data_IF_892558209112
#
_entry.id   IF_892558209112
#
_cell.length_a   1.000
_cell.length_b   1.000
_cell.length_c   1.000
_cell.angle_alpha   90.00
_cell.angle_beta   90.00
_cell.angle_gamma   90.00
#
_symmetry.space_group_name_H-M   'P 1'
#
loop_
_entity.id
_entity.type
_entity.pdbx_description
1 polymer ?
#
# COMPACT_ATOMS: atom_id res chain seq x y z
N UNK A 1 0.29 4.89 23.57
CA UNK A 1 -0.15 3.76 22.87
C UNK A 1 0.93 3.93 22.24
N UNK A 2 1.70 2.55 22.36
CA UNK A 2 2.53 2.64 21.15
C UNK A 2 2.81 2.21 19.56
N UNK A 3 4.16 2.45 18.99
CA UNK A 3 4.13 1.62 17.63
C UNK A 3 5.09 2.46 17.13
N UNK A 4 5.62 2.43 15.20
CA UNK A 4 6.07 2.35 14.66
C UNK A 4 5.78 3.97 13.24
N UNK A 5 6.21 4.64 12.83
CA UNK A 5 5.43 5.81 12.00
C UNK A 5 6.25 5.61 10.71
N UNK A 6 5.15 4.64 9.64
CA UNK A 6 5.95 4.75 8.38
C UNK A 6 5.05 5.23 7.88
N UNK A 7 5.02 5.26 6.10
CA UNK A 7 4.26 5.50 5.14
C UNK A 7 3.10 4.42 5.08
N UNK A 8 1.82 4.98 5.23
CA UNK A 8 0.66 4.02 4.66
C UNK A 8 -0.19 4.74 3.83
N UNK A 9 -0.87 4.13 2.71
CA UNK A 9 -1.03 4.16 1.90
C UNK A 9 -2.73 4.55 1.84
N UNK A 10 -3.49 4.64 2.67
CA UNK A 10 -4.73 4.90 3.17
C UNK A 10 -4.58 6.16 3.99
N UNK A 11 -4.37 6.11 5.45
CA UNK A 11 -3.95 6.94 6.38
C UNK A 11 -2.52 7.92 6.49
N UNK A 12 -2.07 7.75 5.61
CA UNK A 12 -0.44 8.87 5.25
C UNK A 12 0.51 7.68 5.56
N UNK A 13 0.24 8.10 7.17
CA UNK A 13 0.98 7.60 8.12
C UNK A 13 0.98 6.30 8.82
N UNK A 14 1.28 5.06 9.62
CA UNK A 14 1.13 4.51 10.62
C UNK A 14 1.26 5.30 11.78
N UNK A 15 1.16 4.45 12.91
CA UNK A 15 1.91 5.43 14.46
C UNK A 15 0.51 6.20 14.82
N UNK A 16 0.20 6.73 16.20
CA UNK A 16 -0.12 7.49 17.02
C UNK A 16 -1.68 7.00 17.19
N UNK A 17 -2.54 7.66 17.05
CA UNK A 17 -4.05 6.90 16.86
C UNK A 17 -4.45 5.45 16.30
N UNK A 18 -3.98 5.38 15.39
CA UNK A 18 -3.74 4.02 14.33
C UNK A 18 -3.78 2.66 15.91
N UNK A 19 -3.46 2.98 16.68
CA UNK A 19 -3.28 1.78 17.92
C UNK A 19 -4.46 1.92 18.72
N UNK A 20 -5.52 3.12 18.54
CA UNK A 20 -7.20 2.76 18.71
C UNK A 20 -8.23 2.29 17.57
N UNK A 21 -7.47 2.88 16.38
CA UNK A 21 -8.60 2.81 15.29
C UNK A 21 -7.66 2.29 13.67
N UNK A 22 -7.06 1.43 13.48
CA UNK A 22 -8.21 -0.27 13.74
C UNK A 22 -7.85 -0.86 15.05
N UNK A 23 -6.28 -0.78 15.64
CA UNK A 23 -5.22 -1.46 16.21
C UNK A 23 -6.10 -2.34 17.48
N UNK A 24 -6.95 -1.24 18.07
CA UNK A 24 -8.12 -2.28 19.56
C UNK A 24 -9.39 -1.88 19.22
N UNK A 25 -9.85 -1.78 17.62
CA UNK A 25 -11.26 -2.13 17.58
C UNK A 25 -11.62 -3.15 17.42
N UNK A 26 -13.21 -2.83 17.22
CA UNK A 26 -14.37 -3.85 17.22
C UNK A 26 -13.93 -4.33 16.12
N UNK A 27 -13.80 -5.89 15.04
CA UNK A 27 -14.13 -6.01 13.66
C UNK A 27 -15.05 -4.74 12.88
N UNK A 28 -16.12 -4.58 13.42
CA UNK A 28 -17.29 -3.79 12.56
C UNK A 28 -16.68 -2.48 12.45
N UNK A 29 -16.27 -2.14 13.67
CA UNK A 29 -15.43 -0.79 13.53
C UNK A 29 -14.21 -0.76 12.85
N UNK A 30 -13.19 -1.76 12.32
CA UNK A 30 -12.53 -2.05 11.16
C UNK A 30 -12.82 -2.33 10.04
N UNK A 31 -14.09 -2.75 9.05
CA UNK A 31 -14.76 -3.11 8.29
C UNK A 31 -15.10 -1.20 7.89
N UNK A 32 -15.91 -0.94 9.06
CA UNK A 32 -16.64 0.54 8.72
C UNK A 32 -15.40 1.27 8.45
N UNK A 33 -14.52 1.24 9.02
CA UNK A 33 -13.19 2.44 8.75
C UNK A 33 -12.49 1.79 7.19
N UNK A 34 -12.05 0.53 6.93
CA UNK A 34 -11.79 0.15 5.77
C UNK A 34 -12.64 0.45 4.24
N UNK A 35 -13.80 0.05 4.49
CA UNK A 35 -14.99 0.26 3.55
C UNK A 35 -15.03 2.02 3.39
N UNK A 36 -15.06 2.78 4.07
CA UNK A 36 -14.61 4.34 3.55
C UNK A 36 -13.83 4.55 2.74
N UNK A 37 -12.51 3.44 2.95
CA UNK A 37 -11.54 3.65 1.25
C UNK A 37 -12.32 3.44 0.41
N UNK A 38 -13.64 2.63 -0.20
CA UNK A 38 -14.09 3.21 -1.46
C UNK A 38 -14.23 3.78 -1.73
N UNK A 39 -14.82 5.14 -1.43
CA UNK A 39 -15.26 6.04 -1.22
C UNK A 39 -14.29 6.82 -1.72
N UNK A 40 -12.98 7.15 -1.86
CA UNK A 40 -12.11 7.88 -1.60
C UNK A 40 -11.21 7.47 -2.85
N UNK A 41 -11.40 5.96 -3.33
CA UNK A 41 -10.45 5.16 -4.17
C UNK A 41 -9.80 6.17 -5.48
N UNK A 42 -11.00 6.87 -6.00
CA UNK A 42 -10.04 7.73 -7.26
C UNK A 42 -9.93 8.91 -7.33
N UNK A 43 -9.92 9.35 -5.74
CA UNK A 43 -9.11 10.37 -5.42
C UNK A 43 -7.44 10.53 -5.61
N UNK A 44 -6.92 11.81 -4.78
CA UNK A 44 -5.51 11.89 -4.94
C UNK A 44 -4.84 10.49 -3.97
N UNK A 45 -3.47 10.57 -4.24
CA UNK A 45 -2.59 9.56 -2.98
C UNK A 45 -2.71 9.86 -2.11
N UNK A 46 -3.07 8.86 -1.00
CA UNK A 46 -3.14 9.40 0.31
C UNK A 46 -1.83 8.97 1.22
N UNK A 47 -0.60 8.17 0.74
CA UNK A 47 0.60 8.02 1.42
C UNK A 47 0.92 9.61 1.73
N UNK A 48 1.70 9.37 2.45
CA UNK A 48 2.70 10.59 3.17
C UNK A 48 1.65 12.12 3.43
N UNK A 49 -0.08 11.56 3.38
CA UNK A 49 -1.07 12.46 3.98
C UNK A 49 -0.97 12.81 5.39
N UNK A 50 -0.40 13.66 6.10
CA UNK A 50 -1.12 13.48 7.20
C UNK A 50 -2.78 14.50 7.60
N UNK A 51 -3.10 15.04 7.04
CA UNK A 51 -4.61 15.40 6.40
C UNK A 51 -5.36 14.37 5.98
N UNK A 52 -4.83 13.15 5.55
CA UNK A 52 -6.17 12.13 4.93
C UNK A 52 -7.48 11.92 5.35
N UNK A 53 -8.29 11.89 4.60
CA UNK A 53 -9.70 11.69 5.52
C UNK A 53 -9.76 10.61 6.30
N UNK A 54 -8.96 9.51 6.23
CA UNK A 54 -8.64 8.33 7.23
C UNK A 54 -8.29 8.70 8.77
N UNK A 55 -6.87 9.42 8.40
CA UNK A 55 -6.07 10.07 9.57
C UNK A 55 -7.71 10.74 10.46
N UNK A 56 -8.20 11.94 9.71
CA UNK A 56 -8.79 12.32 10.57
C UNK A 56 -9.53 11.51 11.66
N UNK A 57 -10.26 10.32 10.52
CA UNK A 57 -11.52 9.22 11.58
C UNK A 57 -10.80 8.77 12.22
N UNK A 58 -9.11 8.44 12.23
CA UNK A 58 -8.53 7.60 13.61
C UNK A 58 -8.15 8.88 14.59
N UNK A 59 -8.15 9.81 14.49
CA UNK A 59 -7.66 10.98 15.06
C UNK A 59 -9.15 10.79 16.15
N UNK A 60 -10.37 11.40 15.25
CA UNK A 60 -11.76 11.05 15.87
C UNK A 60 -11.77 10.29 16.80
N UNK A 61 -11.60 8.80 16.69
CA UNK A 61 -11.74 7.41 17.10
C UNK A 61 -10.78 7.51 19.01
N UNK A 62 -9.65 8.11 18.17
CA UNK A 62 -8.42 7.79 19.82
C UNK A 62 -9.28 9.32 20.99
N UNK A 63 -9.96 10.15 20.02
CA UNK A 63 -10.12 11.29 21.30
C UNK A 63 -11.53 11.03 21.69
N UNK A 64 -12.22 10.13 21.16
CA UNK A 64 -13.28 9.42 21.38
C UNK A 64 -13.43 8.33 22.87
N UNK A 65 -11.62 7.62 22.97
CA UNK A 65 -11.43 7.01 23.80
C UNK A 65 -10.36 7.28 25.00
N UNK A 66 -10.27 8.90 24.43
CA UNK A 66 -9.35 9.30 25.72
C UNK A 66 -7.85 9.35 25.63
N UNK A 67 -7.39 8.73 24.28
CA UNK A 67 -5.92 8.86 24.37
C UNK A 67 -5.36 9.92 24.04
N UNK A 68 -4.55 10.63 25.34
CA UNK A 68 -3.62 11.46 25.43
C UNK A 68 -2.34 11.25 25.37
N UNK A 69 -1.66 10.20 25.36
CA UNK A 69 0.26 10.42 25.20
C UNK A 69 0.19 8.48 24.32
N UNK A 70 1.14 9.23 23.45
CA UNK A 70 1.88 8.18 22.85
C UNK A 70 3.48 7.89 22.94
N UNK A 71 4.14 7.09 22.72
CA UNK A 71 5.61 6.89 22.81
C UNK A 71 5.60 6.02 20.79
N UNK A 72 6.03 6.69 19.92
CA UNK A 72 6.23 6.04 18.62
C UNK A 72 7.63 6.13 18.10
N UNK A 73 8.55 4.91 17.56
CA UNK A 73 9.74 5.02 16.51
C UNK A 73 9.37 5.31 15.37
N UNK A 74 10.57 6.04 15.23
CA UNK A 74 10.96 5.88 13.22
C UNK A 74 11.84 4.78 13.28
N UNK A 75 11.83 4.09 12.76
CA UNK A 75 13.16 3.19 12.25
C UNK A 75 13.61 3.14 11.13
N UNK A 76 15.10 2.75 11.06
CA UNK A 76 15.70 2.85 9.49
C UNK A 76 15.52 1.43 8.60
N UNK A 77 16.12 1.06 7.80
CA UNK A 77 15.77 -0.72 7.17
C UNK A 77 16.47 -1.35 7.57
N UNK A 78 17.22 -1.22 8.66
CA UNK A 78 17.83 -2.24 9.16
C UNK A 78 17.35 -2.38 11.10
N UNK A 79 16.08 -1.60 11.12
CA UNK A 79 15.26 -2.07 12.64
C UNK A 79 15.94 -1.29 13.17
N UNK A 80 16.70 -0.79 13.36
CA UNK A 80 17.37 0.52 14.27
C UNK A 80 16.47 1.87 14.58
N UNK A 81 16.57 2.51 15.61
CA UNK A 81 15.84 3.20 16.00
C UNK A 81 16.45 4.75 15.82
N UNK A 82 16.07 5.63 14.81
CA UNK A 82 16.43 6.11 14.60
C UNK A 82 15.85 7.53 15.16
N UNK A 83 14.86 8.16 15.84
CA UNK A 83 14.11 8.48 16.54
C UNK A 83 12.83 8.00 17.30
N UNK A 84 12.49 8.58 18.43
CA UNK A 84 11.39 8.10 19.23
C UNK A 84 10.56 9.52 19.80
N UNK A 85 9.10 9.77 19.11
CA UNK A 85 8.89 11.08 19.74
C UNK A 85 7.71 10.39 20.61
N UNK A 86 7.30 11.53 21.96
CA UNK A 86 6.35 11.13 22.58
C UNK A 86 5.46 12.77 22.82
N UNK A 87 4.35 12.25 23.61
CA UNK A 87 3.54 13.16 23.94
C UNK A 87 2.29 13.42 23.56
N UNK A 88 1.22 14.25 23.24
CA UNK A 88 0.36 14.47 22.99
C UNK A 88 0.11 13.44 21.21
N UNK A 89 -1.04 12.68 20.96
CA UNK A 89 -1.09 11.78 19.89
C UNK A 89 -1.02 12.34 19.21
N UNK A 90 -1.17 13.57 18.45
CA UNK A 90 -1.25 14.13 16.95
C UNK A 90 -0.07 14.98 17.37
N UNK A 91 0.13 15.81 17.84
CA UNK A 91 1.40 16.74 17.54
C UNK A 91 3.07 15.97 17.60
N UNK A 92 2.73 14.62 18.65
CA UNK A 92 3.86 13.78 18.23
C UNK A 92 3.86 12.98 17.46
N UNK A 93 3.04 12.43 16.69
CA UNK A 93 2.95 11.80 15.64
C UNK A 93 3.29 12.80 14.28
N UNK A 94 3.01 14.08 14.46
CA UNK A 94 3.52 15.32 12.96
C UNK A 94 4.93 15.55 13.61
N UNK A 95 5.39 15.23 14.60
CA UNK A 95 6.68 14.90 14.61
C UNK A 95 7.23 13.89 14.33
N UNK A 96 7.01 13.01 14.78
CA UNK A 96 7.28 11.74 14.00
C UNK A 96 7.19 11.78 12.14
N UNK A 97 5.89 12.01 11.78
CA UNK A 97 5.96 12.65 10.25
C UNK A 97 6.79 12.85 9.65
N UNK A 98 7.18 14.45 10.42
CA UNK A 98 8.63 14.98 9.67
C UNK A 98 9.89 14.18 9.40
N UNK A 99 10.50 13.16 10.33
CA UNK A 99 11.32 12.50 10.47
C UNK A 99 11.02 11.31 9.18
N UNK A 100 9.91 11.10 9.02
CA UNK A 100 9.77 9.88 7.93
C UNK A 100 9.36 10.90 6.66
N UNK A 101 9.19 11.43 6.68
CA UNK A 101 8.94 12.74 5.11
C UNK A 101 10.74 13.65 5.09
N UNK A 102 11.67 13.40 5.81
CA UNK A 102 13.17 13.48 5.66
C UNK A 102 13.90 12.37 5.20
N UNK A 103 13.40 11.11 5.89
CA UNK A 103 14.04 10.03 5.12
C UNK A 103 13.85 9.02 4.03
N UNK A 104 12.56 9.46 3.67
CA UNK A 104 11.79 8.42 2.92
C UNK A 104 11.13 9.17 1.77
N UNK A 105 10.75 10.43 2.06
CA UNK A 105 10.15 10.75 1.05
C UNK A 105 10.90 11.59 -0.35
N UNK A 106 11.41 11.38 -1.45
CA UNK A 106 12.03 11.86 -2.67
C UNK A 106 11.05 12.40 -4.10
N UNK A 107 12.11 13.55 -3.98
CA UNK A 107 11.12 13.83 -5.69
C UNK A 107 11.13 13.23 -6.31
N UNK A 108 10.80 12.64 -7.32
CA UNK A 108 10.73 11.64 -8.35
C UNK A 108 10.43 12.76 -9.85
N UNK A 109 11.23 12.56 -10.96
CA UNK A 109 10.41 12.58 -12.72
C UNK A 109 10.01 11.79 -12.87
N UNK A 110 8.74 11.67 -13.19
CA UNK A 110 8.41 9.94 -13.58
C UNK A 110 9.01 9.55 -14.93
N UNK A 111 9.27 8.00 -14.58
CA UNK A 111 9.99 7.29 -16.17
C UNK A 111 8.94 6.70 -16.95
N UNK A 112 9.41 6.09 -18.07
CA UNK A 112 8.60 5.23 -18.90
C UNK A 112 8.22 4.20 -18.55
N UNK A 113 9.36 3.75 -17.50
CA UNK A 113 9.88 2.18 -16.74
C UNK A 113 10.17 2.97 -14.99
N UNK A 114 9.01 2.06 -14.46
CA UNK A 114 10.01 1.77 -12.80
C UNK A 114 10.05 0.13 -12.32
N UNK A 115 10.96 0.24 -12.11
CA UNK A 115 11.22 -1.29 -11.21
C UNK A 115 10.68 -1.06 -9.22
N UNK A 116 10.29 -1.08 -9.23
CA UNK A 116 9.77 -1.42 -7.63
C UNK A 116 10.01 -2.62 -6.87
N UNK A 117 10.53 -2.96 -5.53
CA UNK A 117 10.92 -4.01 -4.85
C UNK A 117 10.36 -3.65 -3.60
N UNK A 118 9.47 -4.87 -2.51
CA UNK A 118 9.55 -4.57 -0.99
C UNK A 118 10.79 -4.27 0.22
N UNK A 119 11.47 -4.34 -1.02
CA UNK A 119 13.07 -4.89 0.33
C UNK A 119 13.12 -5.97 0.56
N UNK A 120 12.16 -7.29 0.16
CA UNK A 120 12.81 -8.79 0.25
C UNK A 120 12.14 -9.37 1.46
N UNK A 121 12.73 -10.45 2.21
CA UNK A 121 11.90 -10.89 3.31
C UNK A 121 11.86 -10.09 4.45
N UNK A 122 10.88 -10.23 5.36
CA UNK A 122 9.87 -10.47 5.53
C UNK A 122 8.59 -9.71 4.52
N UNK A 123 8.89 -8.57 3.94
CA UNK A 123 7.69 -7.24 3.30
C UNK A 123 6.96 -8.12 2.17
N UNK A 124 7.79 -8.54 0.89
CA UNK A 124 7.25 -9.45 -0.16
C UNK A 124 6.84 -10.96 0.37
N UNK A 125 6.51 -11.57 1.37
CA UNK A 125 6.59 -12.87 1.81
C UNK A 125 4.74 -12.98 1.12
N UNK A 126 3.96 -12.12 0.83
CA UNK A 126 2.98 -12.56 -0.41
C UNK A 126 2.23 -11.22 -0.81
N UNK A 127 1.58 -11.14 -1.86
CA UNK A 127 1.40 -9.99 -3.13
C UNK A 127 0.75 -9.19 -2.11
N UNK A 128 -0.16 -9.90 -1.43
CA UNK A 128 -0.85 -8.63 -0.25
C UNK A 128 -0.20 -7.83 0.52
N UNK A 129 1.05 -7.95 0.89
CA UNK A 129 2.00 -6.90 1.42
C UNK A 129 2.58 -6.30 0.30
N UNK A 130 2.81 -7.08 -0.57
CA UNK A 130 3.74 -6.31 -2.13
C UNK A 130 3.34 -5.26 -2.69
N UNK A 131 1.77 -5.72 -2.33
CA UNK A 131 1.42 -4.18 -3.37
C UNK A 131 1.50 -3.16 -2.35
N UNK A 132 1.86 -2.73 -1.33
CA UNK A 132 2.55 -1.63 -0.66
C UNK A 132 3.65 -0.82 -1.71
N UNK A 133 4.51 -1.48 -2.28
CA UNK A 133 5.51 -0.99 -3.13
C UNK A 133 4.86 -0.55 -4.49
N UNK A 134 3.79 -1.58 -5.51
CA UNK A 134 3.11 -1.05 -5.94
C UNK A 134 2.69 0.26 -5.98
N UNK A 135 1.67 0.76 -5.16
CA UNK A 135 1.11 1.48 -4.14
C UNK A 135 2.22 3.29 -4.40
N UNK A 136 3.88 2.90 -3.90
CA UNK A 136 4.29 3.83 -3.50
C UNK A 136 5.17 4.13 -5.45
N UNK A 137 5.34 3.17 -5.92
CA UNK A 137 5.58 2.85 -7.65
C UNK A 137 5.12 4.19 -8.67
N UNK A 138 3.38 4.09 -8.15
CA UNK A 138 2.87 4.85 -9.22
C UNK A 138 3.04 5.90 -9.40
N UNK A 139 3.56 6.62 -8.63
CA UNK A 139 3.54 7.72 -8.45
C UNK A 139 5.18 8.32 -9.73
N UNK A 140 5.75 7.29 -9.37
CA UNK A 140 6.95 7.93 -10.35
C UNK A 140 6.98 7.07 -11.63
N UNK A 141 5.91 6.75 -12.40
CA UNK A 141 5.60 6.34 -13.42
C UNK A 141 4.59 7.33 -14.44
N UNK A 142 5.28 7.68 -15.50
CA UNK A 142 4.42 8.42 -16.89
C UNK A 142 3.47 7.53 -17.20
N UNK A 143 1.92 8.12 -17.34
CA UNK A 143 0.68 7.90 -17.93
C UNK A 143 0.99 6.63 -18.94
N UNK A 144 0.64 5.07 -18.88
CA UNK A 144 1.12 4.25 -19.48
C UNK A 144 1.50 3.75 -19.90
N UNK A 145 2.64 4.08 -19.07
CA UNK A 145 4.22 3.62 -19.03
C UNK A 145 4.04 1.94 -17.96
N UNK A 146 5.03 1.71 -17.68
CA UNK A 146 5.66 0.38 -16.88
C UNK A 146 6.46 0.18 -15.82
N UNK A 147 5.44 -0.84 -15.35
CA UNK A 147 5.56 -1.26 -13.45
C UNK A 147 6.53 -2.56 -13.38
N UNK A 148 7.86 -2.99 -13.39
CA UNK A 148 8.19 -4.04 -12.91
C UNK A 148 8.03 -4.16 -11.33
N UNK A 149 7.41 -4.72 -10.40
CA UNK A 149 7.30 -5.30 -9.10
C UNK A 149 8.23 -6.52 -8.89
N UNK A 150 9.21 -6.75 -8.53
CA UNK A 150 9.80 -7.68 -7.74
C UNK A 150 9.50 -7.53 -6.36
N UNK A 151 9.12 -9.20 -5.91
CA UNK A 151 8.40 -9.71 -4.99
C UNK A 151 8.64 -11.05 -5.00
N UNK A 152 9.06 -11.92 -3.71
CA UNK A 152 9.32 -13.04 -4.01
C UNK A 152 7.78 -13.84 -3.58
N UNK A 153 7.13 -13.55 -2.97
CA UNK A 153 5.89 -13.66 -2.59
C UNK A 153 5.67 -15.39 -2.12
N UNK A 154 6.50 -16.30 -1.22
CA UNK A 154 6.48 -17.55 -0.82
C UNK A 154 5.23 -18.17 -0.79
N UNK A 155 4.08 -17.29 0.14
CA UNK A 155 3.15 -17.73 0.40
C UNK A 155 2.08 -17.11 -0.66
N UNK A 156 2.53 -16.79 -1.51
CA UNK A 156 1.12 -16.85 -2.68
C UNK A 156 0.49 -15.03 -2.64
N UNK A 157 -0.57 -15.28 -2.55
CA UNK A 157 -1.29 -14.37 -2.12
C UNK A 157 -1.96 -13.54 -1.30
N UNK A 158 -1.91 -14.39 -0.29
CA UNK A 158 -1.55 -14.02 1.27
C UNK A 158 -3.07 -13.60 2.08
N UNK A 159 -4.23 -13.78 1.41
CA UNK A 159 -5.49 -13.16 1.48
C UNK A 159 -6.46 -14.03 0.70
N UNK A 160 -7.63 -14.79 1.67
CA UNK A 160 -8.14 -16.04 0.52
C UNK A 160 -9.54 -14.87 -0.09
N UNK A 161 -9.66 -13.69 0.78
CA UNK A 161 -10.91 -12.76 -0.33
C UNK A 161 -10.01 -12.60 -1.23
N UNK A 162 -9.02 -12.13 -1.10
CA UNK A 162 -8.23 -11.44 -2.28
C UNK A 162 -7.61 -12.61 -3.44
N UNK A 163 -7.53 -13.91 -3.12
CA UNK A 163 -7.26 -15.09 -3.50
C UNK A 163 -8.83 -15.26 -4.62
N UNK A 164 -9.84 -15.13 -3.99
CA UNK A 164 -11.19 -15.35 -4.66
C UNK A 164 -11.74 -14.19 -5.47
N UNK A 165 -11.12 -12.76 -5.48
CA UNK A 165 -11.71 -11.96 -6.03
C UNK A 165 -10.63 -11.92 -7.71
N UNK A 166 -9.46 -12.25 -7.45
CA UNK A 166 -7.90 -12.61 -8.54
C UNK A 166 -8.79 -13.49 -9.29
N UNK A 167 -9.29 -14.60 -9.15
CA UNK A 167 -9.99 -15.50 -9.55
C UNK A 167 -11.27 -15.17 -10.60
N UNK A 168 -12.11 -14.22 -9.45
CA UNK A 168 -13.75 -13.87 -10.14
C UNK A 168 -13.62 -12.70 -11.10
N UNK A 169 -12.80 -12.11 -10.32
CA UNK A 169 -12.40 -10.39 -11.69
C UNK A 169 -11.73 -11.04 -12.69
N UNK A 170 -12.39 -10.31 -13.76
CA UNK A 170 -11.88 -11.02 -15.04
C UNK A 170 -11.22 -9.90 -15.74
N UNK A 171 -11.47 -8.65 -15.14
CA UNK A 171 -10.86 -7.60 -15.77
C UNK A 171 -10.30 -6.58 -14.72
N UNK A 172 -9.79 -5.39 -14.78
CA UNK A 172 -9.09 -4.50 -13.56
C UNK A 172 -10.29 -3.54 -13.41
N UNK A 173 -11.05 -2.91 -14.54
CA UNK A 173 -12.72 -2.48 -14.61
C UNK A 173 -13.44 -3.58 -13.01
N UNK A 174 -13.71 -4.65 -13.39
CA UNK A 174 -14.59 -5.39 -12.52
C UNK A 174 -13.87 -5.42 -11.05
N UNK A 175 -12.67 -5.73 -11.11
CA UNK A 175 -12.05 -5.60 -9.72
C UNK A 175 -12.44 -3.90 -8.54
N UNK A 176 -11.90 -2.98 -9.83
CA UNK A 176 -12.40 -1.41 -9.34
C UNK A 176 -14.13 -1.52 -9.05
N UNK A 177 -14.87 -2.10 -9.86
CA UNK A 177 -16.03 -1.42 -9.61
C UNK A 177 -16.95 -2.22 -8.51
N UNK A 178 -16.48 -3.82 -8.38
CA UNK A 178 -16.90 -4.16 -7.16
C UNK A 178 -16.38 -4.02 -5.83
N UNK A 179 -15.04 -3.47 -5.56
CA UNK A 179 -14.88 -2.52 -4.87
C UNK A 179 -15.65 -1.35 -4.33
N UNK A 180 -16.17 -0.54 -5.08
CA UNK A 180 -16.71 0.43 -5.12
C UNK A 180 -18.35 0.10 -4.76
N UNK A 181 -19.19 -1.24 -4.88
CA UNK A 181 -19.74 -1.18 -4.62
C UNK A 181 -20.42 -2.16 -3.25
N UNK A 182 -19.39 -3.05 -3.11
CA UNK A 182 -18.79 -3.37 -1.83
C UNK A 182 -17.83 -3.97 -1.35
N UNK A 183 -17.06 -3.49 -0.09
CA UNK A 183 -16.24 -3.60 0.47
C UNK A 183 -16.26 -5.11 1.51
N UNK A 184 -15.11 -5.77 0.91
CA UNK A 184 -14.53 -6.79 1.56
C UNK A 184 -13.18 -6.59 1.27
N UNK A 185 -13.02 -6.82 3.18
CA UNK A 185 -11.76 -7.03 3.61
C UNK A 185 -10.97 -8.23 2.83
N UNK A 186 -9.67 -7.55 2.34
CA UNK A 186 -8.91 -8.52 1.42
C UNK A 186 -8.83 -8.15 0.29
N UNK A 187 -10.55 -8.02 -0.47
CA UNK A 187 -11.03 -7.63 -1.79
C UNK A 187 -10.01 -6.52 -2.48
N UNK A 188 -9.86 -5.11 -1.54
CA UNK A 188 -9.85 -4.01 -1.68
C UNK A 188 -7.80 -3.92 -2.51
N UNK A 189 -7.20 -5.04 -2.43
CA UNK A 189 -5.62 -5.50 -2.71
C UNK A 189 -6.11 -6.04 -5.10
N UNK A 190 -7.08 -6.23 -5.00
CA UNK A 190 -7.58 -6.84 -6.20
C UNK A 190 -7.86 -5.38 -6.94
N UNK A 191 -8.67 -4.35 -5.98
CA UNK A 191 -8.91 -3.38 -6.93
C UNK A 191 -8.05 -2.09 -6.78
N UNK A 192 -6.93 -2.52 -5.76
CA UNK A 192 -5.69 -1.41 -5.62
C UNK A 192 -4.49 -1.66 -7.18
N UNK A 193 -4.67 -3.25 -7.48
CA UNK A 193 -3.78 -3.45 -8.39
C UNK A 193 -4.90 -3.21 -9.88
N UNK A 194 -5.85 -3.34 -9.65
CA UNK A 194 -6.86 -3.16 -11.15
C UNK A 194 -6.90 -1.71 -11.48
N UNK A 195 -6.51 -0.77 -10.64
CA UNK A 195 -6.47 0.32 -10.49
C UNK A 195 -5.30 0.73 -11.16
N UNK A 196 -3.91 0.34 -11.38
CA UNK A 196 -2.85 0.11 -11.53
C UNK A 196 -2.73 -0.33 -12.85
N UNK A 197 -3.09 -1.33 -13.37
CA UNK A 197 -3.04 -2.07 -14.22
C UNK A 197 -3.98 -1.24 -15.58
N UNK A 198 -4.90 -0.59 -14.89
CA UNK A 198 -5.88 0.05 -16.08
C UNK A 198 -4.79 1.31 -16.52
N UNK A 199 -3.92 2.06 -15.83
CA UNK A 199 -3.45 2.98 -16.48
C UNK A 199 -1.66 2.72 -16.45
N UNK A 200 -1.24 1.45 -16.22
CA UNK A 200 0.33 1.10 -16.66
C UNK A 200 0.36 -0.57 -16.85
N UNK A 201 1.55 -0.85 -17.69
CA UNK A 201 1.66 -2.19 -18.13
C UNK A 201 1.83 -3.01 -16.53
N UNK A 202 1.70 -4.17 -16.13
CA UNK A 202 2.14 -4.48 -14.87
C UNK A 202 3.24 -5.65 -15.16
N UNK A 203 4.30 -5.74 -14.68
CA UNK A 203 4.98 -6.93 -14.50
C UNK A 203 5.58 -7.55 -13.26
N UNK A 204 5.67 -8.55 -13.28
CA UNK A 204 5.50 -9.38 -11.71
C UNK A 204 7.14 -10.66 -11.73
N UNK A 205 8.09 -10.38 -11.32
CA UNK A 205 9.33 -11.50 -11.04
C UNK A 205 8.75 -11.78 -9.73
N UNK A 206 8.53 -13.25 -9.65
CA UNK A 206 7.89 -13.60 -8.29
C UNK A 206 8.13 -15.19 -8.54
N UNK A 207 7.69 -16.09 -6.95
CA UNK A 207 7.47 -17.29 -7.18
C UNK A 207 5.99 -17.37 -7.22
N UNK A 208 4.99 -16.41 -7.46
CA UNK A 208 3.44 -17.11 -8.19
C UNK A 208 3.59 -17.94 -9.24
N UNK A 209 2.81 -18.42 -9.37
CA UNK A 209 2.31 -19.09 -10.48
C UNK A 209 1.61 -18.60 -12.01
N UNK A 210 1.95 -18.57 -12.93
CA UNK A 210 1.46 -17.57 -14.21
C UNK A 210 0.46 -17.27 -13.75
N UNK A 211 -0.37 -18.22 -13.87
CA UNK A 211 -2.01 -18.02 -13.27
C UNK A 211 -2.12 -17.01 -12.12
N UNK A 212 -1.57 -17.29 -10.96
CA UNK A 212 -1.79 -16.61 -9.84
C UNK A 212 -1.36 -14.91 -10.51
N UNK A 213 -0.20 -14.71 -11.32
CA UNK A 213 -0.17 -13.32 -11.52
C UNK A 213 -0.90 -12.66 -12.54
N UNK A 214 -1.09 -13.74 -13.70
CA UNK A 214 -2.26 -13.23 -14.90
C UNK A 214 -3.75 -12.98 -14.09
N UNK A 215 -4.18 -13.88 -13.12
CA UNK A 215 -5.32 -13.62 -12.26
C UNK A 215 -5.15 -12.13 -11.55
N UNK A 216 -3.99 -10.98 -11.22
CA UNK A 216 -3.44 -9.87 -10.70
C UNK A 216 -3.47 -9.16 -11.54
N UNK A 217 -3.84 -9.38 -12.97
CA UNK A 217 -3.53 -8.65 -13.68
C UNK A 217 -1.93 -8.10 -14.37
N UNK A 218 -1.31 -9.25 -13.41
CA UNK A 218 0.45 -8.74 -13.92
C UNK A 218 1.12 -10.06 -15.24
N UNK A 219 1.88 -9.60 -16.11
CA UNK A 219 2.21 -9.98 -16.62
C UNK A 219 3.31 -10.23 -16.08
N UNK A 220 3.62 -12.55 -15.74
CA UNK A 220 4.91 -12.93 -15.37
C UNK A 220 5.95 -13.00 -16.19
N UNK A 221 7.26 -12.57 -15.27
CA UNK A 221 8.17 -12.33 -15.94
C UNK A 221 9.21 -13.45 -14.89
N UNK A 222 10.62 -13.89 -15.81
CA UNK A 222 11.54 -14.49 -14.73
C UNK A 222 12.54 -13.93 -14.02
N UNK A 223 13.02 -12.46 -14.89
CA UNK A 223 13.54 -11.77 -13.97
C UNK A 223 13.29 -10.52 -14.73
N UNK A 224 14.13 -9.21 -13.70
CA UNK A 224 13.80 -8.06 -13.86
C UNK A 224 14.42 -7.62 -15.03
N UNK A 225 15.53 -8.39 -15.75
CA UNK A 225 15.89 -8.28 -16.93
C UNK A 225 15.23 -8.29 -18.26
N UNK A 226 14.59 -9.30 -18.01
CA UNK A 226 13.41 -9.82 -19.03
C UNK A 226 12.32 -8.76 -18.97
N UNK A 227 11.76 -8.64 -18.10
CA UNK A 227 10.88 -7.31 -18.24
C UNK A 227 11.14 -6.03 -19.04
N UNK A 228 12.63 -5.88 -18.77
CA UNK A 228 12.82 -4.50 -19.43
C UNK A 228 13.29 -4.53 -20.72
N UNK A 229 14.03 -5.98 -20.69
CA UNK A 229 14.15 -6.22 -22.21
C UNK A 229 12.44 -6.14 -23.60
N UNK A 230 11.79 -6.74 -22.50
CA UNK A 230 10.03 -6.27 -23.40
C UNK A 230 9.80 -5.22 -23.47
N UNK A 231 9.91 -4.03 -22.33
CA UNK A 231 9.84 -2.91 -22.08
C UNK A 231 10.07 -2.38 -23.13
N UNK A 232 11.31 -2.45 -23.23
CA UNK A 232 12.64 -1.37 -24.49
C UNK A 232 12.32 -2.23 -25.89
N UNK A 233 11.64 -3.01 -25.90
CA UNK A 233 11.55 -3.46 -27.33
C UNK A 233 10.28 -3.33 -28.15
N UNK A 234 9.06 -2.86 -26.78
CA UNK A 234 7.64 -1.94 -27.44
C UNK A 234 7.48 -0.93 -27.36
N UNK A 235 8.65 -0.24 -26.64
CA UNK A 235 8.60 1.48 -26.34
C UNK A 235 10.01 1.51 -26.48
N UNK A 236 10.53 1.60 -27.85
CA UNK A 236 12.20 1.91 -27.93
C UNK A 236 12.69 3.18 -28.15
#
# INVERSE_FOLDING_TARGET
>A
GTGNIEFQYYAGYGGGGKCILPGVSSERAVLSFHSFYSRLFEGDPLSGRADSPARQNIEEAAKLTGLSFILNAVIDSKKRIVTAVSGDFIEAHRKGAEYVDAMYKVPVEPADAVIASCGGFPKDINLYQATKALENAVAAVKAGGSIVLAAECPEGLGNKVYECWSKECKSPDEAVERFRENFEFGGHKSAIIGKAAKQFKLYMVSKLSEEECRNTFFTPVKTVQEALEIILTENP
#
